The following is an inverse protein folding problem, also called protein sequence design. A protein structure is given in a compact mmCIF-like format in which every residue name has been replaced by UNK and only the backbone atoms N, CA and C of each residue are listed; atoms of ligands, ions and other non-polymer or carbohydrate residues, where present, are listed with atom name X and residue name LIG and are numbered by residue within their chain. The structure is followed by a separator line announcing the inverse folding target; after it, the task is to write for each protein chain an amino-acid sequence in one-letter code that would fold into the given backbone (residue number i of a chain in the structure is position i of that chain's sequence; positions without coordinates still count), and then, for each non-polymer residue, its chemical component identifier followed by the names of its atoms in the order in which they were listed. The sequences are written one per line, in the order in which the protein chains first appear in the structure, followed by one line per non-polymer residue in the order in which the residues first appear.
data_IF_547582851225
#
_entry.id   IF_547582851225
#
_cell.length_a   1.000
_cell.length_b   1.000
_cell.length_c   1.000
_cell.angle_alpha   90.00
_cell.angle_beta   90.00
_cell.angle_gamma   90.00
#
_symmetry.space_group_name_H-M   'P 1'
#
loop_
_entity.id
_entity.type
_entity.pdbx_description
1 polymer ?
#
# COMPACT_ATOMS: atom_id res chain seq x y z
N UNK A 1 4.92 -9.03 25.49
CA UNK A 1 4.06 -8.37 24.59
C UNK A 1 4.49 -8.75 22.44
N UNK A 2 2.82 -8.84 22.72
CA UNK A 2 2.87 -9.61 20.92
C UNK A 2 2.77 -8.70 20.36
N UNK A 3 3.73 -8.39 19.45
CA UNK A 3 3.87 -7.32 18.34
C UNK A 3 2.97 -8.06 17.00
N UNK A 4 1.68 -7.30 16.78
CA UNK A 4 0.76 -7.52 15.75
C UNK A 4 1.26 -7.19 14.06
N UNK A 5 1.04 -7.94 13.60
CA UNK A 5 1.21 -7.09 11.81
C UNK A 5 -0.05 -7.15 11.62
N UNK A 6 -0.49 -5.38 11.47
CA UNK A 6 -1.05 -5.69 10.50
C UNK A 6 -0.99 -5.53 8.95
N UNK A 7 -1.38 -6.47 8.23
CA UNK A 7 -1.35 -6.77 6.93
C UNK A 7 -3.18 -5.65 6.46
N UNK A 8 -2.24 -4.56 6.04
CA UNK A 8 -3.27 -3.68 4.79
C UNK A 8 -2.73 -3.85 3.61
N UNK A 9 -3.64 -4.66 2.73
CA UNK A 9 -3.92 -4.89 1.51
C UNK A 9 -4.08 -3.05 0.92
N UNK A 10 -2.91 -2.86 0.46
CA UNK A 10 -2.89 -1.55 -0.28
C UNK A 10 -2.03 -0.51 0.09
N UNK A 11 -1.22 -0.20 -0.46
CA UNK A 11 0.26 0.76 -0.86
C UNK A 11 0.81 1.29 0.62
N UNK A 12 2.41 0.58 0.38
CA UNK A 12 3.54 0.63 1.02
C UNK A 12 2.62 1.22 3.22
N UNK A 13 2.31 0.08 3.16
CA UNK A 13 3.16 -0.10 4.76
C UNK A 13 4.41 -0.88 5.26
N UNK A 14 5.50 -0.56 5.58
CA UNK A 14 6.63 -1.05 5.96
C UNK A 14 6.05 -1.70 7.52
N UNK A 15 6.54 -3.33 7.18
CA UNK A 15 6.24 -4.19 8.04
C UNK A 15 7.01 -3.88 8.70
N UNK A 16 7.08 -3.63 9.98
CA UNK A 16 8.13 -3.67 10.89
C UNK A 16 8.39 -5.12 11.61
N UNK A 17 9.31 -5.57 10.92
CA UNK A 17 9.73 -7.52 11.62
C UNK A 17 11.15 -7.08 11.70
N UNK A 18 11.29 -7.51 13.08
CA UNK A 18 12.01 -7.70 13.56
C UNK A 18 12.77 -9.11 13.27
N UNK A 19 14.00 -9.34 12.44
CA UNK A 19 14.31 -10.40 12.52
C UNK A 19 15.23 -10.74 13.01
N UNK A 20 15.47 -11.29 14.62
CA UNK A 20 16.80 -11.36 14.75
C UNK A 20 17.35 -12.40 14.07
N UNK A 21 19.15 -11.70 13.31
CA UNK A 21 19.79 -12.42 12.98
C UNK A 21 20.71 -13.10 13.99
N UNK A 22 21.49 -13.97 14.14
CA UNK A 22 22.53 -14.62 14.54
C UNK A 22 23.03 -13.58 15.15
N UNK A 23 24.00 -13.17 16.16
CA UNK A 23 25.04 -12.41 16.75
C UNK A 23 26.07 -13.23 16.08
N UNK A 24 26.80 -12.59 15.91
CA UNK A 24 28.90 -12.47 15.60
C UNK A 24 29.39 -11.35 15.12
N UNK A 25 30.37 -10.57 16.55
CA UNK A 25 31.14 -9.51 16.22
C UNK A 25 31.11 -8.37 15.63
N UNK A 26 30.55 -7.21 16.04
CA UNK A 26 30.60 -5.90 15.46
C UNK A 26 30.09 -5.01 16.45
N UNK A 27 30.03 -4.98 17.68
CA UNK A 27 29.06 -3.96 18.58
C UNK A 27 29.52 -2.60 18.24
N UNK A 28 30.49 -2.21 17.34
CA UNK A 28 30.28 -0.98 16.98
C UNK A 28 29.51 -0.35 14.99
N UNK A 29 29.67 -1.64 14.47
CA UNK A 29 28.91 -1.57 13.08
C UNK A 29 27.73 -1.82 13.56
N UNK A 30 27.32 -2.46 14.46
CA UNK A 30 25.55 -2.76 15.12
C UNK A 30 25.41 -1.36 15.55
N UNK A 31 26.01 -1.32 17.15
CA UNK A 31 25.75 0.23 17.20
C UNK A 31 25.34 1.54 15.97
N UNK A 32 26.39 1.28 14.86
CA UNK A 32 25.93 2.58 13.89
C UNK A 32 24.80 2.42 12.96
N UNK A 33 24.45 1.03 12.87
CA UNK A 33 23.06 0.71 12.04
C UNK A 33 21.82 1.18 13.22
N UNK A 34 21.96 0.65 14.06
CA UNK A 34 20.88 0.73 15.21
C UNK A 34 20.38 2.48 15.26
N UNK A 35 21.76 3.63 15.15
CA UNK A 35 21.28 4.88 15.38
C UNK A 35 20.85 5.11 14.46
N UNK A 36 21.01 4.64 12.78
CA UNK A 36 20.44 5.01 12.01
C UNK A 36 19.02 4.38 11.77
N UNK A 37 18.54 4.18 12.39
CA UNK A 37 16.96 3.28 12.27
C UNK A 37 17.28 1.70 11.27
N UNK A 38 15.63 0.90 11.24
CA UNK A 38 15.07 0.69 11.22
C UNK A 38 15.16 0.04 9.58
N UNK A 39 15.51 -0.43 8.64
CA UNK A 39 15.16 -0.68 7.56
C UNK A 39 14.33 -2.22 7.22
N UNK A 40 13.80 -2.17 5.65
CA UNK A 40 12.54 -3.44 5.51
C UNK A 40 12.82 -3.53 4.29
N UNK A 41 12.62 -4.85 3.83
CA UNK A 41 12.42 -4.84 2.14
C UNK A 41 11.07 -5.79 2.00
N UNK A 42 10.93 -5.83 1.29
CA UNK A 42 9.78 -6.86 0.40
C UNK A 42 9.82 -7.45 -1.32
N UNK A 43 9.32 -8.63 -1.25
CA UNK A 43 9.23 -9.11 -2.47
C UNK A 43 7.83 -9.41 -3.20
N UNK A 44 7.08 -9.24 -3.45
CA UNK A 44 5.81 -9.97 -3.88
C UNK A 44 5.49 -10.44 -5.53
N UNK A 45 4.82 -11.69 -5.87
CA UNK A 45 4.47 -11.81 -7.26
C UNK A 45 2.71 -12.23 -7.15
N UNK A 46 2.10 -11.58 -7.62
CA UNK A 46 0.09 -10.92 -7.62
C UNK A 46 0.32 -11.07 -8.95
N UNK A 47 -1.09 -12.27 -9.42
CA UNK A 47 -1.92 -12.49 -10.91
C UNK A 47 -1.99 -11.23 -11.05
N UNK A 48 -2.40 -9.84 -10.34
CA UNK A 48 -2.97 -8.85 -11.19
C UNK A 48 -2.77 -7.94 -9.98
N UNK A 49 -1.79 -6.87 -10.62
CA UNK A 49 -1.35 -5.56 -9.78
C UNK A 49 -2.82 -4.64 -9.45
N UNK A 50 -3.49 -4.61 -8.63
CA UNK A 50 -5.01 -3.07 -8.78
C UNK A 50 -4.78 -2.42 -7.66
N UNK A 51 -5.14 -1.08 -8.33
CA UNK A 51 -4.98 0.06 -7.46
C UNK A 51 -6.25 0.89 -7.50
N UNK A 52 -6.90 0.57 -6.49
CA UNK A 52 -8.37 1.01 -5.74
C UNK A 52 -9.02 0.37 -6.85
N UNK A 53 -9.13 -0.95 -6.52
CA UNK A 53 -10.11 -1.75 -7.37
C UNK A 53 -9.65 -1.91 -9.00
N UNK A 54 -9.08 -1.25 -9.59
CA UNK A 54 -8.71 -0.94 -10.94
C UNK A 54 -7.42 -1.92 -11.19
N UNK A 55 -7.26 -3.11 -12.53
CA UNK A 55 -6.14 -4.02 -12.44
C UNK A 55 -5.05 -2.62 -13.54
N UNK A 56 -3.74 -2.82 -12.74
CA UNK A 56 -2.98 -1.57 -13.54
C UNK A 56 -2.19 -2.78 -14.74
N UNK A 57 -2.51 -3.98 -14.33
CA UNK A 57 -0.90 -4.85 -15.31
C UNK A 57 -2.43 -5.71 -16.62
N UNK A 58 -3.52 -5.09 -16.89
CA UNK A 58 -4.51 -5.34 -17.45
C UNK A 58 -4.66 -7.29 -17.69
N UNK A 59 -5.01 -7.15 -16.26
CA UNK A 59 -5.40 -8.55 -16.09
C UNK A 59 -4.27 -9.45 -15.88
N UNK A 60 -3.11 -9.10 -15.85
CA UNK A 60 -1.47 -10.00 -16.13
C UNK A 60 -1.05 -9.99 -14.71
N UNK A 61 0.44 -10.95 -14.72
CA UNK A 61 0.66 -11.23 -13.37
C UNK A 61 1.51 -9.69 -13.21
N UNK A 62 2.01 -9.49 -11.87
CA UNK A 62 3.01 -8.53 -11.80
C UNK A 62 4.18 -9.13 -10.52
N UNK A 63 5.16 -8.64 -10.44
CA UNK A 63 5.87 -8.84 -9.48
C UNK A 63 6.61 -7.26 -8.79
N UNK A 64 6.73 -7.16 -7.76
CA UNK A 64 6.29 -6.07 -7.05
C UNK A 64 7.70 -6.39 -5.56
N UNK A 65 8.43 -5.19 -5.82
CA UNK A 65 8.62 -5.00 -4.35
C UNK A 65 9.64 -3.42 -3.62
N UNK A 66 9.67 -3.80 -2.54
CA UNK A 66 9.98 -2.14 -1.74
C UNK A 66 10.87 -2.26 -0.83
N UNK A 67 11.66 -1.15 -0.69
CA UNK A 67 12.66 -0.92 0.35
C UNK A 67 12.13 -0.04 0.82
N UNK A 68 12.46 0.40 2.64
CA UNK A 68 11.62 1.08 3.70
C UNK A 68 12.38 1.07 4.48
N UNK A 69 12.70 2.78 5.23
CA UNK A 69 13.12 2.88 6.42
C UNK A 69 12.90 3.79 7.04
N UNK A 70 12.57 3.21 8.63
CA UNK A 70 11.79 4.31 9.84
C UNK A 70 12.62 4.29 10.79
N UNK A 71 12.23 5.63 11.75
CA UNK A 71 13.22 5.83 13.01
C UNK A 71 11.96 6.30 13.94
N UNK A 72 12.22 5.77 15.43
CA UNK A 72 11.33 6.79 16.57
C UNK A 72 11.94 7.54 17.10
N UNK A 73 11.41 8.70 17.06
CA UNK A 73 11.80 9.46 18.15
C UNK A 73 11.07 10.09 19.26
N UNK A 74 11.81 9.91 20.55
CA UNK A 74 10.74 10.51 21.60
C UNK A 74 10.72 11.94 21.79
N UNK A 75 9.34 12.36 21.68
CA UNK A 75 9.15 14.01 22.14
C UNK A 75 8.11 14.12 23.62
N UNK A 76 9.07 14.16 24.47
CA UNK A 76 8.21 14.07 25.66
C UNK A 76 7.83 12.72 25.83
N UNK A 77 6.83 12.25 26.05
CA UNK A 77 5.89 11.42 26.44
C UNK A 77 5.43 10.52 25.01
N UNK A 78 5.37 11.35 24.20
CA UNK A 78 4.99 11.12 22.50
C UNK A 78 6.27 10.19 21.90
N UNK A 79 5.86 9.28 21.59
CA UNK A 79 6.67 8.55 20.51
C UNK A 79 6.27 9.20 18.79
N UNK A 80 7.03 9.55 17.89
CA UNK A 80 6.97 9.84 17.08
C UNK A 80 7.92 8.87 16.00
N UNK A 81 6.99 8.01 14.79
CA UNK A 81 7.69 7.90 14.19
C UNK A 81 7.94 8.66 12.70
N UNK A 82 9.24 8.52 11.89
CA UNK A 82 9.60 8.99 10.48
C UNK A 82 9.70 7.57 10.16
N UNK A 83 9.65 7.79 8.78
CA UNK A 83 9.45 6.99 7.33
C UNK A 83 10.34 7.48 6.00
N UNK A 84 10.53 6.66 5.47
CA UNK A 84 10.57 6.57 3.84
C UNK A 84 10.40 5.44 3.44
N UNK A 85 9.83 4.89 2.28
CA UNK A 85 9.90 3.95 0.79
C UNK A 85 9.94 4.31 -0.31
N UNK A 86 10.63 3.14 -0.85
CA UNK A 86 10.42 3.29 -2.53
C UNK A 86 9.40 2.10 -2.44
N UNK A 87 8.46 2.07 -3.21
CA UNK A 87 7.95 0.65 -3.73
C UNK A 87 7.96 0.81 -5.11
N UNK A 88 7.95 -0.66 -5.94
CA UNK A 88 7.35 -0.51 -7.02
C UNK A 88 6.98 -1.67 -8.21
N UNK A 89 6.46 -1.51 -9.13
CA UNK A 89 5.70 -2.63 -9.54
C UNK A 89 5.72 -2.91 -11.18
N UNK A 90 5.71 -3.99 -12.34
CA UNK A 90 5.52 -3.75 -13.21
C UNK A 90 4.20 -3.41 -13.31
N UNK A 91 3.91 -2.84 -14.88
CA UNK A 91 2.51 -2.65 -15.34
C UNK A 91 2.27 -2.43 -16.99
N UNK A 92 1.10 -2.70 -17.43
CA UNK A 92 1.09 -2.90 -18.75
C UNK A 92 -0.69 -1.98 -18.50
N UNK A 93 -1.10 -0.60 -18.73
CA UNK A 93 -1.64 0.18 -19.56
C UNK A 93 -1.93 -0.56 -21.01
N UNK A 94 -3.72 -0.30 -20.90
CA UNK A 94 -3.93 -0.39 -22.97
C UNK A 94 -4.63 0.78 -23.48
N UNK A 95 -3.66 2.00 -22.95
CA UNK A 95 -3.90 2.99 -23.51
C UNK A 95 -2.88 3.57 -24.94
N UNK A 96 -2.07 2.39 -25.38
CA UNK A 96 -1.59 2.86 -26.52
C UNK A 96 0.08 3.45 -25.93
N UNK A 97 0.45 3.67 -24.83
CA UNK A 97 1.55 4.02 -24.45
C UNK A 97 2.30 2.91 -23.79
N UNK A 98 3.70 2.82 -23.72
CA UNK A 98 4.11 1.69 -23.66
C UNK A 98 5.14 1.60 -21.87
N UNK A 99 4.18 2.43 -21.22
CA UNK A 99 4.63 2.41 -19.06
C UNK A 99 4.89 0.87 -19.19
N UNK A 100 5.60 0.51 -18.50
CA UNK A 100 5.88 -0.89 -17.89
C UNK A 100 6.44 -1.04 -16.19
N UNK A 101 6.12 0.31 -15.88
CA UNK A 101 7.26 0.41 -14.53
C UNK A 101 6.79 1.28 -14.49
N UNK A 102 6.10 1.46 -13.13
CA UNK A 102 5.91 2.38 -11.65
C UNK A 102 6.71 2.50 -10.63
N UNK A 103 7.05 3.15 -10.06
CA UNK A 103 7.95 3.27 -8.65
C UNK A 103 7.15 4.36 -7.63
N UNK A 104 6.82 4.22 -6.79
CA UNK A 104 6.35 5.07 -5.69
C UNK A 104 6.65 5.57 -4.11
N UNK A 105 7.40 6.77 -4.22
CA UNK A 105 7.84 7.31 -3.22
C UNK A 105 7.18 7.40 -2.21
N UNK A 106 7.19 7.33 -0.57
CA UNK A 106 6.95 8.06 0.37
C UNK A 106 7.36 8.05 1.45
N UNK A 107 7.15 8.96 1.96
CA UNK A 107 7.10 9.60 3.27
C UNK A 107 6.30 10.23 4.12
N UNK A 108 6.71 10.01 5.42
CA UNK A 108 5.60 9.89 6.17
C UNK A 108 5.85 10.17 7.91
N UNK A 109 4.92 10.31 8.72
CA UNK A 109 5.22 10.67 10.45
C UNK A 109 4.05 10.18 10.80
N UNK A 110 4.11 8.90 11.83
CA UNK A 110 3.49 8.09 12.73
C UNK A 110 3.55 8.56 14.41
N UNK A 111 2.42 8.71 14.73
CA UNK A 111 2.23 8.66 16.15
C UNK A 111 0.96 8.00 16.68
N UNK A 112 1.37 7.69 17.82
CA UNK A 112 0.47 6.84 18.77
C UNK A 112 -0.37 7.81 19.74
N UNK A 113 -1.95 8.32 20.21
CA UNK A 113 -2.40 8.29 21.05
C UNK A 113 -3.24 8.14 21.49
N UNK A 114 -3.31 7.38 22.82
CA UNK A 114 -4.66 6.39 23.63
C UNK A 114 -4.47 4.87 22.43
N UNK A 115 -3.70 4.53 22.13
CA UNK A 115 -3.84 3.33 21.20
C UNK A 115 -4.15 3.67 19.87
N UNK A 116 -5.10 5.16 19.76
CA UNK A 116 -5.09 5.35 18.08
C UNK A 116 -3.68 5.53 17.16
N UNK A 117 -3.67 5.31 16.31
CA UNK A 117 -2.56 5.41 15.84
C UNK A 117 -2.50 6.40 14.61
N UNK A 118 -1.89 7.32 14.13
CA UNK A 118 -2.20 8.34 13.45
C UNK A 118 -0.53 8.46 12.51
N UNK A 119 -1.26 8.87 11.15
CA UNK A 119 -0.03 8.65 10.02
C UNK A 119 -0.47 10.42 9.01
N UNK A 120 0.45 11.00 8.85
CA UNK A 120 0.01 11.65 8.32
C UNK A 120 1.87 11.90 6.88
N UNK A 121 1.17 11.78 5.35
CA UNK A 121 2.01 11.02 4.11
C UNK A 121 2.38 11.79 2.97
N UNK A 122 2.87 11.67 2.66
CA UNK A 122 3.35 11.94 1.03
C UNK A 122 3.46 11.05 -0.05
N UNK A 123 2.76 10.90 -1.21
CA UNK A 123 4.05 9.83 -1.89
C UNK A 123 3.52 10.43 -2.78
N UNK A 124 5.18 10.61 -4.03
CA UNK A 124 5.23 10.53 -5.30
C UNK A 124 5.31 9.26 -6.23
N UNK A 125 4.18 9.06 -7.07
CA UNK A 125 4.17 8.52 -8.09
C UNK A 125 4.71 8.68 -9.49
N UNK A 126 5.54 7.02 -9.79
CA UNK A 126 5.79 7.92 -11.30
C UNK A 126 6.50 6.90 -12.20
N UNK A 127 6.23 6.91 -13.53
CA UNK A 127 6.04 6.26 -14.69
C UNK A 127 7.48 6.31 -15.26
N UNK A 128 8.34 5.41 -15.42
CA UNK A 128 9.83 6.36 -15.84
C UNK A 128 9.60 5.94 -17.23
N UNK A 129 9.00 5.15 -17.69
CA UNK A 129 8.99 4.46 -19.18
C UNK A 129 7.45 5.14 -19.70
N UNK A 130 6.75 6.24 -18.89
CA UNK A 130 5.79 6.60 -19.89
C UNK A 130 5.79 7.70 -20.98
N UNK A 131 5.53 8.03 -22.23
CA UNK A 131 5.77 9.46 -22.43
C UNK A 131 5.12 10.57 -21.44
N UNK A 132 6.12 11.80 -21.93
CA UNK A 132 6.02 12.61 -20.48
C UNK A 132 4.53 13.63 -21.21
N UNK A 133 4.43 13.54 -22.49
CA UNK A 133 3.15 14.45 -22.60
C UNK A 133 1.62 13.48 -21.78
N UNK A 134 1.89 12.43 -21.74
CA UNK A 134 0.50 11.88 -20.86
C UNK A 134 0.84 12.22 -19.09
N UNK A 135 1.66 12.74 -18.48
CA UNK A 135 1.99 13.18 -17.31
C UNK A 135 0.85 12.55 -16.43
N UNK A 136 1.75 11.12 -16.42
CA UNK A 136 1.43 10.24 -15.55
C UNK A 136 1.77 10.29 -13.82
N UNK A 137 3.09 11.08 -14.27
CA UNK A 137 3.46 11.33 -12.82
C UNK A 137 2.31 11.86 -11.85
N UNK A 138 2.56 11.86 -10.74
CA UNK A 138 1.71 13.05 -9.60
C UNK A 138 2.02 12.21 -8.49
N UNK A 139 1.13 13.53 -6.88
CA UNK A 139 1.52 13.40 -6.06
C UNK A 139 0.36 13.18 -4.89
N UNK A 140 0.38 12.42 -4.07
CA UNK A 140 -0.86 12.69 -3.01
C UNK A 140 -0.32 12.97 -1.65
N UNK A 141 -0.59 13.75 -0.98
CA UNK A 141 -1.30 14.23 0.31
C UNK A 141 -2.17 13.17 1.09
N UNK A 142 -1.46 12.42 2.42
CA UNK A 142 -2.86 11.46 3.03
C UNK A 142 -2.45 11.54 4.64
N UNK A 143 -3.66 11.38 4.94
CA UNK A 143 -3.40 11.21 6.06
C UNK A 143 -4.22 9.76 6.65
N UNK A 144 -3.86 9.21 7.52
CA UNK A 144 -4.60 7.54 8.28
C UNK A 144 -4.99 7.71 9.87
N UNK A 145 -5.64 7.27 9.98
CA UNK A 145 -6.20 6.80 11.39
C UNK A 145 -6.14 5.22 11.63
N UNK A 146 -5.72 4.29 12.72
CA UNK A 146 -6.01 3.15 12.76
C UNK A 146 -5.92 2.75 14.36
N UNK A 147 -6.97 1.81 14.60
CA UNK A 147 -7.09 0.91 15.90
C UNK A 147 -7.32 -0.47 16.09
N UNK A 148 -6.67 -0.70 17.36
CA UNK A 148 -6.57 -2.36 17.43
C UNK A 148 -7.72 -2.31 18.88
N UNK A 149 -8.50 -3.33 18.17
CA UNK A 149 -9.41 -3.91 19.77
C UNK A 149 -9.63 -5.52 20.18
N UNK A 150 -7.82 -5.88 19.53
CA UNK A 150 -7.80 -7.19 20.01
C UNK A 150 -8.00 -7.92 19.29
N UNK A 151 -9.40 -8.09 18.99
CA UNK A 151 -10.40 -9.27 18.37
C UNK A 151 -10.24 -8.80 16.83
N UNK A 152 -9.88 -7.22 16.63
CA UNK A 152 -9.88 -6.66 15.01
C UNK A 152 -9.20 -5.40 15.71
N UNK A 153 -8.86 -5.25 13.92
CA UNK A 153 -8.31 -3.95 13.69
C UNK A 153 -8.91 -3.16 12.82
N UNK A 154 -9.07 -2.03 13.02
CA UNK A 154 -9.98 -0.84 11.89
C UNK A 154 -8.96 0.12 11.60
N UNK A 155 -8.96 0.91 10.47
CA UNK A 155 -8.28 1.76 9.82
C UNK A 155 -9.08 2.64 8.39
N UNK A 156 -8.64 4.02 8.76
CA UNK A 156 -9.27 4.66 7.72
C UNK A 156 -8.20 5.78 7.14
N UNK A 157 -8.27 5.77 5.90
CA UNK A 157 -7.27 6.74 5.12
C UNK A 157 -7.86 7.89 4.26
N UNK A 158 -7.38 8.92 4.42
CA UNK A 158 -7.92 10.02 2.98
C UNK A 158 -6.76 10.64 2.36
N UNK A 159 -6.59 10.48 1.02
CA UNK A 159 -5.75 11.12 0.57
C UNK A 159 -6.19 12.30 -0.60
N UNK A 160 -5.49 13.05 -0.83
CA UNK A 160 -5.93 14.35 -1.92
C UNK A 160 -4.39 14.23 -3.02
N UNK A 161 -4.86 14.74 -4.06
CA UNK A 161 -3.99 14.60 -5.39
C UNK A 161 -4.74 16.38 -5.45
N UNK A 162 -3.78 17.10 -5.72
CA UNK A 162 -4.23 18.76 -6.34
C UNK A 162 -3.99 18.68 -8.32
N UNK A 163 -3.18 17.37 -8.70
CA UNK A 163 -3.35 17.14 -10.49
C UNK A 163 -2.91 15.79 -10.08
N UNK A 164 -4.18 14.85 -10.53
CA UNK A 164 -4.15 13.30 -10.46
C UNK A 164 -3.51 12.79 -11.67
N UNK A 165 -3.17 11.30 -11.34
CA UNK A 165 -2.89 10.48 -13.07
C UNK A 165 -3.14 11.48 -14.32
N UNK A 166 -2.51 11.63 -15.30
CA UNK A 166 -2.97 12.07 -16.69
C UNK A 166 -3.60 13.88 -16.51
N UNK A 167 -2.71 14.50 -15.59
CA UNK A 167 -3.34 15.73 -15.18
C UNK A 167 -4.95 16.45 -15.27
N UNK A 168 -5.68 15.45 -14.72
CA UNK A 168 -7.05 15.74 -14.59
C UNK A 168 -7.60 16.72 -13.15
N UNK A 169 -6.46 17.49 -12.65
CA UNK A 169 -6.65 18.15 -11.43
C UNK A 169 -6.70 17.42 -9.96
N UNK A 170 -7.84 18.33 -9.52
CA UNK A 170 -7.83 17.22 -7.90
C UNK A 170 -8.72 16.07 -8.01
N UNK A 171 -8.08 15.10 -7.12
CA UNK A 171 -8.33 13.91 -6.58
C UNK A 171 -8.68 13.33 -4.98
N UNK A 172 -9.59 12.62 -4.58
CA UNK A 172 -9.69 12.37 -3.20
C UNK A 172 -10.11 11.28 -3.28
N UNK A 173 -9.82 10.76 -2.78
CA UNK A 173 -9.77 8.94 -2.17
C UNK A 173 -9.97 9.23 -0.37
N UNK A 174 -11.19 8.08 -0.27
CA UNK A 174 -11.43 8.32 1.29
C UNK A 174 -11.27 6.54 1.05
N UNK A 175 -10.87 5.94 2.29
CA UNK A 175 -10.59 4.12 2.73
C UNK A 175 -11.39 4.26 3.62
N UNK A 176 -11.74 2.67 4.16
CA UNK A 176 -11.82 1.91 5.39
C UNK A 176 -11.55 0.25 5.56
N UNK A 177 -10.66 0.24 6.09
CA UNK A 177 -10.23 -1.49 5.77
C UNK A 177 -10.59 -1.80 7.48
N UNK A 178 -10.83 -2.82 7.76
CA UNK A 178 -11.04 -3.91 8.83
C UNK A 178 -10.11 -5.34 8.97
N UNK A 179 -9.32 -5.58 9.99
CA UNK A 179 -8.61 -6.94 9.81
C UNK A 179 -9.00 -7.64 11.01
N UNK A 180 -9.28 -8.87 10.68
CA UNK A 180 -9.57 -9.87 11.85
C UNK A 180 -8.37 -11.19 11.56
N UNK A 181 -7.69 -11.61 12.97
CA UNK A 181 -6.98 -12.45 12.83
C UNK A 181 -7.56 -13.78 12.99
N UNK A 182 -7.61 -14.95 12.79
CA UNK A 182 -8.51 -16.38 12.60
C UNK A 182 -7.80 -17.87 13.23
N UNK A 183 -8.40 -18.60 13.40
CA UNK A 183 -7.58 -19.39 13.88
C UNK A 183 -6.70 -20.08 12.64
N UNK A 184 -5.65 -20.80 12.79
CA UNK A 184 -4.79 -21.56 11.84
C UNK A 184 -3.67 -20.69 11.20
N UNK A 185 -4.17 -19.03 12.13
CA UNK A 185 -2.60 -18.11 11.61
C UNK A 185 -3.10 -17.42 10.08
N UNK A 186 -4.60 -17.40 10.24
CA UNK A 186 -5.42 -17.01 8.86
C UNK A 186 -5.77 -15.66 9.34
N UNK A 187 -5.45 -14.55 8.52
CA UNK A 187 -6.19 -12.91 8.40
C UNK A 187 -6.96 -12.89 7.54
N UNK A 188 -8.45 -12.53 8.34
CA UNK A 188 -9.34 -12.49 7.18
C UNK A 188 -9.14 -10.54 7.03
N UNK A 189 -9.27 -9.88 5.96
CA UNK A 189 -9.87 -8.59 6.05
C UNK A 189 -10.85 -8.25 4.69
N UNK A 190 -11.06 -6.61 5.38
CA UNK A 190 -12.18 -5.93 4.54
C UNK A 190 -11.28 -4.96 4.11
N UNK A 191 -11.91 -4.27 3.15
CA UNK A 191 -11.32 -2.93 2.46
C UNK A 191 -12.48 -2.76 1.64
N UNK A 192 -12.59 -0.97 1.57
CA UNK A 192 -14.18 -0.31 1.23
C UNK A 192 -13.47 1.23 0.89
N UNK A 193 -13.15 1.58 -0.61
CA UNK A 193 -12.93 2.94 -0.85
C UNK A 193 -13.88 3.36 -1.54
N UNK A 194 -13.72 5.30 -2.07
CA UNK A 194 -14.19 6.11 -2.92
C UNK A 194 -13.11 6.98 -3.15
N UNK A 195 -13.35 7.20 -4.65
CA UNK A 195 -12.88 7.83 -5.35
C UNK A 195 -13.78 8.97 -6.11
N UNK A 196 -13.03 10.07 -5.75
CA UNK A 196 -14.00 12.06 -6.12
C UNK A 196 -13.13 12.12 -7.18
N UNK A 197 -13.46 12.86 -8.23
CA UNK A 197 -12.55 13.77 -9.13
C UNK A 197 -13.08 14.43 -9.41
N UNK A 198 -12.43 15.91 -9.51
CA UNK A 198 -13.26 17.22 -9.76
C UNK A 198 -13.25 17.39 -11.57
N UNK A 199 -12.73 16.67 -12.21
CA UNK A 199 -12.61 16.28 -13.64
C UNK A 199 -14.23 15.83 -13.97
N UNK A 200 -14.72 16.36 -14.64
CA UNK A 200 -15.79 16.13 -15.60
C UNK A 200 -15.24 14.95 -16.00
N UNK A 201 -14.22 14.41 -16.44
CA UNK A 201 -13.78 13.45 -17.68
C UNK A 201 -13.41 12.18 -16.92
N UNK A 202 -13.82 12.33 -15.59
CA UNK A 202 -13.76 10.99 -14.76
C UNK A 202 -14.89 10.59 -13.93
N UNK A 203 -14.98 9.39 -13.66
CA UNK A 203 -15.91 9.04 -13.17
C UNK A 203 -15.70 8.51 -11.27
N UNK A 204 -16.35 9.10 -10.38
CA UNK A 204 -16.49 9.05 -9.36
C UNK A 204 -16.65 7.54 -8.74
N UNK A 205 -16.18 6.59 -8.32
CA UNK A 205 -16.40 5.16 -8.09
C UNK A 205 -16.20 4.61 -6.39
N UNK A 206 -16.89 4.00 -6.02
CA UNK A 206 -16.55 2.84 -4.97
C UNK A 206 -15.91 1.93 -5.32
N UNK A 207 -14.57 1.24 -4.57
CA UNK A 207 -13.74 -0.14 -4.78
C UNK A 207 -14.02 -0.95 -3.44
N UNK A 208 -13.97 -2.09 -3.68
CA UNK A 208 -14.39 -2.85 -2.57
C UNK A 208 -13.30 -4.28 -2.34
N UNK A 209 -12.42 -4.90 -1.33
CA UNK A 209 -12.31 -6.65 -1.56
C UNK A 209 -12.37 -6.87 -0.25
N UNK A 210 -12.36 -8.11 -0.03
CA UNK A 210 -12.08 -9.04 0.98
C UNK A 210 -11.10 -10.33 0.18
N UNK A 211 -10.57 -10.30 1.70
CA UNK A 211 -8.89 -11.02 1.68
C UNK A 211 -9.03 -12.02 2.34
N UNK A 212 -8.27 -13.38 2.56
CA UNK A 212 -8.00 -14.01 2.95
C UNK A 212 -6.25 -14.48 2.71
N UNK A 213 -5.40 -14.28 4.07
CA UNK A 213 -4.00 -14.15 4.01
C UNK A 213 -3.66 -16.02 4.91
N UNK A 214 -2.90 -16.03 4.77
CA UNK A 214 -1.73 -16.70 5.85
C UNK A 214 -0.20 -17.08 5.65
N UNK A 215 0.06 -17.06 6.85
CA UNK A 215 1.87 -17.59 6.76
C UNK A 215 2.17 -18.50 6.75
N UNK A 216 3.22 -18.86 5.50
CA UNK A 216 3.45 -19.97 5.23
C UNK A 216 5.07 -19.95 5.31
N UNK A 217 6.03 -20.76 6.37
CA UNK A 217 7.00 -20.82 5.78
C UNK A 217 7.90 -19.71 5.66
N UNK A 218 7.58 -18.58 6.48
CA UNK A 218 7.93 -17.08 6.12
C UNK A 218 7.50 -16.54 4.61
N UNK A 219 5.99 -16.76 3.97
CA UNK A 219 6.04 -16.53 3.01
C UNK A 219 4.32 -16.03 3.32
N UNK A 220 4.00 -14.80 3.15
CA UNK A 220 2.63 -14.81 3.13
C UNK A 220 1.82 -15.39 1.58
N UNK A 221 0.72 -16.23 2.07
CA UNK A 221 -0.14 -16.38 0.91
C UNK A 221 -1.49 -15.69 1.05
N UNK A 222 -2.04 -14.69 0.07
CA UNK A 222 -2.98 -14.17 -0.01
C UNK A 222 -4.03 -14.77 -1.33
N UNK A 223 -5.26 -14.87 -0.96
CA UNK A 223 -6.29 -14.70 -2.38
C UNK A 223 -7.15 -13.60 -1.87
N UNK A 224 -7.99 -12.73 -2.76
CA UNK A 224 -8.73 -11.53 -2.57
C UNK A 224 -9.71 -11.58 -3.46
N UNK A 225 -10.90 -11.29 -3.43
CA UNK A 225 -11.69 -11.19 -4.24
C UNK A 225 -11.89 -9.38 -4.23
N UNK A 226 -11.83 -8.42 -5.31
CA UNK A 226 -11.50 -7.18 -5.37
C UNK A 226 -12.93 -7.07 -6.48
N UNK A 227 -13.21 -5.86 -6.41
CA UNK A 227 -14.71 -5.43 -7.47
C UNK A 227 -14.48 -3.88 -7.18
N UNK A 228 -15.48 -3.05 -8.66
CA UNK A 228 -15.51 -1.36 -8.06
C UNK A 228 -17.39 -1.59 -8.35
N UNK A 229 -17.72 -0.44 -8.50
CA UNK A 229 -19.13 0.12 -9.14
C UNK A 229 -19.08 0.60 -10.11
N UNK A 230 -17.61 0.59 -11.48
CA UNK A 230 -17.57 0.99 -12.58
C UNK A 230 -18.43 0.08 -13.41
N UNK A 231 -18.68 0.75 -14.41
CA UNK A 231 -18.94 0.06 -15.55
C UNK A 231 -18.12 -0.50 -16.43
N UNK A 232 -18.62 -1.29 -17.21
CA UNK A 232 -16.99 -2.00 -18.23
C UNK A 232 -16.81 -0.11 -19.42
N UNK A 233 -17.56 0.41 -19.43
CA UNK A 233 -17.57 1.98 -20.46
C UNK A 233 -16.87 3.14 -19.70
N UNK A 234 -16.88 2.55 -18.18
CA UNK A 234 -16.59 3.63 -17.43
C UNK A 234 -15.00 3.50 -17.19
N UNK A 235 -14.53 2.40 -18.03
CA UNK A 235 -13.25 1.96 -17.77
C UNK A 235 -11.89 1.19 -19.07
N UNK A 236 -12.70 2.50 -19.99
CA UNK A 236 -12.05 2.21 -21.40
C UNK A 236 -12.74 1.04 -22.21
N UNK A 237 -13.88 0.25 -21.69
CA UNK A 237 -14.39 -0.32 -22.71
C UNK A 237 -13.66 -1.58 -21.87
N UNK A 238 -12.66 -1.76 -21.27
CA UNK A 238 -11.87 -3.07 -20.39
C UNK A 238 -12.44 -3.45 -19.69
N UNK A 239 -11.74 -4.64 -18.92
CA UNK A 239 -12.32 -5.69 -17.89
C UNK A 239 -11.66 -5.43 -16.86
N UNK A 240 -10.79 -4.25 -17.29
CA UNK A 240 -9.55 -3.62 -15.42
C UNK A 240 -10.42 -3.43 -14.42
N UNK A 241 -11.54 -2.82 -14.48
CA UNK A 241 -12.51 -2.49 -13.41
C UNK A 241 -13.92 -3.75 -12.80
N UNK A 242 -13.66 -4.89 -13.86
CA UNK A 242 -14.76 -6.01 -13.32
C UNK A 242 -14.39 -6.76 -12.24
N UNK A 243 -15.41 -7.10 -11.53
CA UNK A 243 -15.20 -8.39 -10.06
C UNK A 243 -13.84 -9.53 -11.01
N UNK A 244 -12.60 -9.58 -9.81
CA UNK A 244 -11.53 -10.38 -9.91
C UNK A 244 -11.54 -11.49 -8.76
N UNK A 245 -10.62 -12.41 -8.77
CA UNK A 245 -10.14 -12.88 -7.72
C UNK A 245 -8.37 -13.04 -7.84
N UNK A 246 -7.80 -12.12 -7.13
CA UNK A 246 -6.27 -12.25 -7.27
C UNK A 246 -5.38 -13.35 -5.86
N UNK A 247 -4.55 -13.95 -6.42
CA UNK A 247 -3.51 -14.55 -6.18
C UNK A 247 -2.15 -14.22 -5.47
N UNK A 248 -1.68 -14.15 -4.73
CA UNK A 248 -0.67 -13.50 -4.01
C UNK A 248 0.53 -13.25 -3.71
N UNK A 249 1.84 -14.21 -3.96
CA UNK A 249 2.37 -14.62 -2.56
C UNK A 249 4.01 -13.77 -2.34
N UNK A 250 3.99 -13.25 -1.09
CA UNK A 250 4.80 -12.31 -0.86
C UNK A 250 5.97 -12.77 0.39
N UNK A 251 6.93 -12.31 -0.28
CA UNK A 251 8.06 -12.26 1.56
C UNK A 251 8.86 -10.91 1.70
N UNK A 252 8.64 -10.77 3.25
CA UNK A 252 8.60 -9.40 4.07
C UNK A 252 10.71 -9.83 4.55
N UNK A 253 11.84 -8.74 4.70
CA UNK A 253 12.71 -9.41 5.21
C UNK A 253 13.25 -8.08 5.98
#
# INVERSE_FOLDING_TARGET
MRKFLLACVAACFAASGTNALAADENDAVDNFFAGLGSFSASVAGTTDYTFRGISQTSEGPAVQGSFGWSKDFKAGQQEIGLYASAWGSNLKFKDGDNAFLEIDYTGGVTTTVSGLKLDAFGIYYTYPDANDALNYDYVEAGFGAGYDFGLASVGGQFYWSPDFFGAIGDAYYFSGNVSVPLPFKLTAAGHVGHSVFDASSATDYTDWSISLTRNILGFDLSVAYIDTDLKKSECGGTGNCDARGVFTIAKSF
#
